data_IF_311834512710
#
_entry.id   IF_311834512710
#
_cell.length_a   1.000
_cell.length_b   1.000
_cell.length_c   1.000
_cell.angle_alpha   90.00
_cell.angle_beta   90.00
_cell.angle_gamma   90.00
#
_symmetry.space_group_name_H-M   'P 1'
#
loop_
_entity.id
_entity.type
_entity.pdbx_description
1 polymer ?
#
# COMPACT_ATOMS: atom_id res chain seq x y z
N UNK A 1 11.20 -10.01 4.16
CA UNK A 1 11.05 -8.74 4.83
C UNK A 1 12.04 -8.13 5.22
N UNK A 2 12.12 -6.71 5.33
CA UNK A 2 12.64 -5.77 5.40
C UNK A 2 12.65 -4.74 7.23
N UNK A 3 13.56 -4.32 7.41
CA UNK A 3 13.85 -3.72 8.78
C UNK A 3 14.11 -1.99 8.97
N UNK A 4 13.42 -1.24 8.70
CA UNK A 4 13.77 0.46 8.49
C UNK A 4 13.89 0.81 10.24
N UNK A 5 14.85 2.13 10.26
CA UNK A 5 14.42 2.31 11.01
C UNK A 5 14.35 3.71 11.39
N UNK A 6 13.96 4.48 12.03
CA UNK A 6 12.95 5.65 11.89
C UNK A 6 13.72 6.79 13.22
N UNK A 7 14.16 7.82 12.69
CA UNK A 7 14.18 8.92 13.91
C UNK A 7 12.86 9.56 14.63
N UNK A 8 12.66 10.21 15.34
CA UNK A 8 11.33 10.47 16.33
C UNK A 8 10.50 10.83 15.48
N UNK A 9 11.00 11.99 14.47
CA UNK A 9 10.17 12.99 13.62
C UNK A 9 9.73 11.82 12.37
N UNK A 10 10.54 11.41 12.10
CA UNK A 10 10.13 10.59 10.83
C UNK A 10 9.21 9.39 11.20
N UNK A 11 8.97 9.16 12.16
CA UNK A 11 8.23 8.05 12.88
C UNK A 11 6.31 8.46 13.16
N UNK A 12 6.63 9.71 13.64
CA UNK A 12 5.38 10.64 13.73
C UNK A 12 5.19 10.82 12.17
N UNK A 13 6.20 11.53 10.93
CA UNK A 13 5.80 11.29 9.48
C UNK A 13 5.02 10.17 9.16
N UNK A 14 5.55 8.74 8.99
CA UNK A 14 5.44 7.38 8.83
C UNK A 14 3.53 7.32 9.57
N UNK A 15 3.55 8.02 10.91
CA UNK A 15 2.75 7.60 11.45
C UNK A 15 1.32 8.39 10.82
N UNK A 16 1.89 9.39 10.06
CA UNK A 16 0.27 10.49 9.74
C UNK A 16 0.32 10.01 7.95
N UNK A 17 1.18 9.55 7.52
CA UNK A 17 1.13 8.90 6.42
C UNK A 17 -0.13 7.74 6.49
N UNK A 18 0.30 6.62 7.56
CA UNK A 18 -0.46 5.88 7.81
C UNK A 18 -1.96 5.91 7.80
N UNK A 19 -2.36 7.30 9.22
CA UNK A 19 -3.38 8.06 8.73
C UNK A 19 -4.14 8.14 7.65
N UNK A 20 -2.94 8.87 6.93
CA UNK A 20 -3.93 9.21 5.47
C UNK A 20 -4.42 8.49 4.38
N UNK A 21 -3.27 6.96 4.22
CA UNK A 21 -3.60 5.63 3.94
C UNK A 21 -5.11 5.40 4.17
N UNK A 22 -5.06 5.00 5.27
CA UNK A 22 -6.23 4.45 5.77
C UNK A 22 -7.55 5.57 5.75
N UNK A 23 -7.24 6.55 5.48
CA UNK A 23 -8.69 7.43 5.40
C UNK A 23 -8.82 7.63 3.93
N UNK A 24 -8.25 7.28 2.80
CA UNK A 24 -8.85 7.19 1.48
C UNK A 24 -9.51 6.35 1.33
N UNK A 25 -10.36 6.13 0.42
CA UNK A 25 -11.80 5.12 0.58
C UNK A 25 -10.94 4.30 -0.95
N UNK A 26 -10.90 2.59 -0.50
CA UNK A 26 -10.19 1.80 -1.47
C UNK A 26 -9.13 1.32 -0.89
N UNK A 27 -8.22 2.34 -0.40
CA UNK A 27 -6.89 2.12 0.07
C UNK A 27 -6.41 0.74 0.38
N UNK A 28 -6.98 0.23 1.04
CA UNK A 28 -6.73 -1.40 1.61
C UNK A 28 -7.22 -2.88 0.79
N UNK A 29 -8.51 -2.16 -0.42
CA UNK A 29 -8.73 -3.00 -0.94
C UNK A 29 -7.87 -3.96 -1.79
N UNK A 30 -7.90 -5.25 -2.43
CA UNK A 30 -7.29 -6.07 -3.48
C UNK A 30 -8.39 -5.67 -4.48
N UNK A 31 -7.30 -5.34 -5.93
CA UNK A 31 -8.53 -4.83 -7.21
C UNK A 31 -9.30 -5.98 -7.38
N UNK A 32 -8.50 -7.39 -6.84
CA UNK A 32 -9.36 -8.34 -7.78
C UNK A 32 -10.69 -9.02 -6.83
N UNK A 33 -10.11 -9.03 -6.07
CA UNK A 33 -11.35 -9.60 -4.49
C UNK A 33 -12.06 -8.90 -3.62
N UNK A 34 -11.98 -7.47 -4.19
CA UNK A 34 -12.27 -6.45 -3.16
C UNK A 34 -12.40 -6.52 -1.54
N UNK A 35 -11.77 -7.41 -1.27
CA UNK A 35 -11.57 -7.82 0.22
C UNK A 35 -10.03 -6.69 1.14
N UNK A 36 -10.37 -6.36 1.90
CA UNK A 36 -9.39 -6.06 2.95
C UNK A 36 -7.73 -6.84 2.72
N UNK A 37 -6.92 -6.09 1.73
CA UNK A 37 -5.18 -6.89 2.19
C UNK A 37 -4.92 -6.95 3.26
N UNK A 38 -4.94 -8.21 3.80
CA UNK A 38 -4.27 -8.24 5.14
C UNK A 38 -2.74 -7.99 5.06
N UNK A 39 -1.99 -7.65 4.19
CA UNK A 39 -0.52 -7.21 4.31
C UNK A 39 -0.63 -5.80 4.29
N UNK A 40 -1.52 -4.97 4.41
CA UNK A 40 -2.22 -3.49 4.31
C UNK A 40 -1.31 -2.65 5.18
N UNK A 41 -1.23 -1.34 5.09
CA UNK A 41 -0.74 -0.67 6.03
C UNK A 41 -1.50 -0.69 7.45
N UNK A 42 -2.67 -0.74 7.82
CA UNK A 42 -3.69 -1.53 8.82
C UNK A 42 -2.35 -1.71 10.02
N UNK A 43 -1.88 -2.94 10.30
CA UNK A 43 -1.05 -3.45 11.05
C UNK A 43 -0.03 -2.62 11.73
N UNK A 44 0.49 -2.32 9.95
CA UNK A 44 1.40 -0.55 10.94
C UNK A 44 1.15 0.37 11.81
N UNK A 45 -0.04 0.92 11.35
CA UNK A 45 -0.56 1.82 12.58
C UNK A 45 0.00 1.61 14.10
N UNK A 46 -0.67 0.87 14.73
CA UNK A 46 -0.57 0.64 16.00
C UNK A 46 0.79 0.03 16.50
N UNK A 47 1.83 -0.61 15.51
CA UNK A 47 2.92 -0.83 15.58
C UNK A 47 3.90 0.74 15.54
N UNK A 48 3.92 1.64 15.02
CA UNK A 48 4.21 2.86 15.22
C UNK A 48 3.82 3.52 15.94
N UNK A 49 2.41 3.74 16.48
CA UNK A 49 2.15 4.88 17.62
C UNK A 49 2.41 4.30 18.73
N UNK A 50 2.47 2.38 18.82
CA UNK A 50 3.53 2.34 20.26
C UNK A 50 5.22 2.79 20.54
N UNK A 51 5.39 3.29 19.18
CA UNK A 51 7.10 3.50 19.68
C UNK A 51 7.07 4.75 19.56
N UNK A 52 6.66 6.12 19.20
CA UNK A 52 6.33 7.37 18.94
C UNK A 52 6.84 7.83 20.07
N UNK A 53 7.33 7.50 20.93
CA UNK A 53 8.14 8.31 22.20
C UNK A 53 9.29 7.38 22.22
N UNK A 54 9.73 6.67 21.52
CA UNK A 54 11.54 6.02 21.27
C UNK A 54 12.13 6.95 21.02
N UNK A 55 13.29 6.87 20.88
CA UNK A 55 14.77 7.71 20.15
C UNK A 55 15.05 7.17 18.60
N UNK A 56 14.42 5.79 18.85
CA UNK A 56 13.88 5.26 17.19
C UNK A 56 13.06 4.15 17.11
N UNK A 57 12.21 4.30 16.00
CA UNK A 57 11.25 3.29 15.67
C UNK A 57 12.11 2.71 14.87
N UNK A 58 10.95 0.77 15.42
CA UNK A 58 11.82 0.36 14.24
C UNK A 58 10.39 -1.11 13.91
N UNK A 59 10.76 -0.67 13.30
CA UNK A 59 9.34 -1.01 11.35
C UNK A 59 10.07 -2.48 10.84
N UNK A 60 9.41 -3.90 11.06
CA UNK A 60 9.78 -4.62 10.17
C UNK A 60 8.66 -4.91 8.92
N UNK A 61 9.07 -4.63 8.35
CA UNK A 61 7.86 -4.05 6.78
C UNK A 61 8.35 -5.21 5.71
N UNK A 62 7.05 -5.78 5.22
CA UNK A 62 6.64 -6.65 3.91
C UNK A 62 7.63 -5.65 2.85
N UNK A 63 7.61 -6.15 1.52
CA UNK A 63 8.01 -5.62 0.61
C UNK A 63 6.92 -4.84 0.20
N UNK A 64 4.97 -4.95 0.07
CA UNK A 64 4.20 -4.63 0.06
C UNK A 64 3.86 -3.74 0.93
N UNK A 65 4.19 -3.76 2.10
CA UNK A 65 3.88 -2.39 3.30
C UNK A 65 4.73 -1.30 3.19
N UNK A 66 6.19 -1.68 2.58
CA UNK A 66 7.16 -0.88 2.18
C UNK A 66 6.78 0.37 1.00
N UNK A 67 6.53 -0.77 0.00
CA UNK A 67 5.83 -0.15 -1.32
C UNK A 67 4.49 1.23 -0.83
N UNK A 68 3.70 0.53 0.07
CA UNK A 68 2.19 1.01 0.21
C UNK A 68 2.65 2.22 0.91
N UNK A 69 3.67 2.45 1.83
CA UNK A 69 3.95 3.53 2.81
C UNK A 69 4.94 4.36 1.87
N UNK A 70 5.60 4.12 1.07
CA UNK A 70 6.24 5.12 0.40
C UNK A 70 5.45 5.64 -0.74
N UNK A 71 4.33 5.19 -1.23
CA UNK A 71 2.96 6.08 -1.90
C UNK A 71 2.04 6.87 -1.14
N UNK A 72 1.65 6.55 0.48
CA UNK A 72 1.34 7.13 1.29
C UNK A 72 1.82 8.56 1.55
N UNK A 73 3.44 8.34 2.02
CA UNK A 73 3.74 9.67 2.15
C UNK A 73 3.93 10.49 0.86
N UNK A 74 4.04 10.16 -0.01
CA UNK A 74 3.78 11.22 -1.38
C UNK A 74 2.36 12.03 -1.39
N UNK A 75 1.50 10.92 -0.77
CA UNK A 75 0.04 11.67 -0.79
C UNK A 75 -0.14 12.24 0.46
N UNK A 76 0.63 11.91 1.72
CA UNK A 76 0.54 12.85 2.71
C UNK A 76 1.18 14.42 2.26
N UNK A 77 2.36 14.20 1.66
CA UNK A 77 3.05 15.65 0.98
C UNK A 77 1.99 16.46 0.56
N UNK A 78 0.74 15.66 -0.48
CA UNK A 78 0.20 16.54 -1.14
C UNK A 78 -0.71 16.88 -0.44
N UNK A 79 -1.26 16.17 0.32
CA UNK A 79 -2.54 16.28 1.55
C UNK A 79 -2.47 17.81 2.54
N UNK A 80 -0.76 17.54 2.86
CA UNK A 80 -0.34 18.99 3.77
C UNK A 80 -0.22 20.15 2.97
N UNK A 81 0.03 19.64 1.82
CA UNK A 81 0.21 21.42 0.79
C UNK A 81 -1.07 22.15 0.29
N UNK A 82 -2.36 20.61 0.27
CA UNK A 82 -3.82 21.09 0.36
C UNK A 82 -4.21 21.41 1.42
N UNK A 83 -3.92 21.26 2.20
CA UNK A 83 -4.22 21.46 4.05
C UNK A 83 -4.07 22.68 4.06
N UNK A 84 -2.79 23.37 3.47
CA UNK A 84 -2.10 24.59 3.53
C UNK A 84 -3.13 25.56 3.12
N UNK A 85 -3.08 25.30 1.74
CA UNK A 85 -4.00 26.15 0.99
C UNK A 85 -5.76 26.14 1.13
N UNK A 86 -5.84 25.30 1.81
CA UNK A 86 -7.40 25.10 2.52
C UNK A 86 -7.62 25.34 3.49
N UNK A 87 -7.05 26.59 4.51
CA UNK A 87 -6.86 27.10 5.71
C UNK A 87 -7.09 25.88 6.79
N UNK A 88 -6.73 25.05 6.64
CA UNK A 88 -6.65 23.39 7.42
C UNK A 88 -7.83 22.72 7.18
N UNK A 89 -8.20 22.65 5.93
CA UNK A 89 -9.60 21.75 5.94
C UNK A 89 -9.16 20.52 5.09
N UNK A 90 -9.12 19.38 5.15
CA UNK A 90 -8.64 17.99 4.97
C UNK A 90 -9.61 17.35 4.11
N UNK A 91 -9.82 16.52 3.16
CA UNK A 91 -10.90 15.98 2.45
C UNK A 91 -10.74 14.12 3.15
N UNK A 92 -9.18 14.04 3.23
CA UNK A 92 -9.04 12.70 4.09
C UNK A 92 -9.66 12.98 5.83
N UNK A 93 -10.63 12.28 6.03
CA UNK A 93 -11.07 11.63 7.30
C UNK A 93 -10.14 11.33 8.14
N UNK A 94 -9.96 12.12 9.53
CA UNK A 94 -8.78 11.95 10.64
C UNK A 94 -8.07 12.66 10.52
N UNK A 95 -7.48 12.83 9.34
CA UNK A 95 -5.47 13.65 8.83
C UNK A 95 -5.92 15.11 9.40
N UNK A 96 -6.81 15.53 9.58
CA UNK A 96 -6.40 16.98 10.80
C UNK A 96 -6.35 16.67 11.93
N UNK A 97 -7.18 15.92 12.64
CA UNK A 97 -7.04 15.11 14.27
C UNK A 97 -5.62 14.77 13.80
N UNK A 98 -5.04 14.06 13.36
CA UNK A 98 -3.95 13.34 13.67
C UNK A 98 -3.19 14.18 13.07
N UNK A 99 -2.95 15.40 11.98
CA UNK A 99 -1.90 16.50 12.08
C UNK A 99 -1.81 17.14 13.47
N UNK A 100 -2.97 17.68 13.73
CA UNK A 100 -2.51 18.27 14.81
C UNK A 100 -2.29 17.53 16.43
N UNK A 101 -2.66 16.45 16.55
CA UNK A 101 -1.68 15.34 17.42
C UNK A 101 -0.51 15.13 17.46
N UNK A 102 0.18 14.51 16.25
CA UNK A 102 1.08 14.72 15.71
C UNK A 102 2.05 15.00 15.94
N UNK A 103 1.75 16.34 15.42
CA UNK A 103 2.81 17.52 15.19
C UNK A 103 1.96 18.74 15.45
N UNK A 104 1.87 18.92 17.06
CA UNK A 104 1.25 20.19 17.67
C UNK A 104 1.77 21.79 17.35
N UNK A 105 3.23 21.90 17.52
CA UNK A 105 3.89 22.73 17.08
C UNK A 105 3.84 23.49 15.51
N UNK A 106 3.62 22.62 14.56
CA UNK A 106 3.94 22.67 13.18
C UNK A 106 2.09 22.91 13.20
N UNK A 107 1.04 22.28 13.33
CA UNK A 107 -0.26 22.98 13.32
C UNK A 107 -0.92 24.06 14.19
N UNK A 108 -0.06 24.50 14.83
CA UNK A 108 -0.14 26.26 16.05
C UNK A 108 0.76 27.16 14.63
N UNK A 109 1.43 27.18 13.63
CA UNK A 109 2.18 28.11 12.78
C UNK A 109 1.77 28.05 11.71
N UNK A 110 1.27 29.37 10.82
CA UNK A 110 1.64 29.81 10.14
C UNK A 110 2.59 28.97 8.45
N UNK A 111 2.00 28.18 8.07
CA UNK A 111 2.98 27.38 6.79
C UNK A 111 3.45 26.40 7.51
N UNK A 112 3.35 25.76 8.64
CA UNK A 112 3.82 24.52 9.44
C UNK A 112 3.89 23.39 8.49
N UNK A 113 2.52 23.33 7.87
CA UNK A 113 1.97 22.53 7.32
C UNK A 113 3.09 22.03 5.73
N UNK A 114 3.23 23.20 5.21
CA UNK A 114 4.05 23.13 3.55
C UNK A 114 6.06 22.71 4.79
N UNK A 115 6.22 23.26 5.74
CA UNK A 115 7.57 22.74 6.61
C UNK A 115 7.76 20.96 6.80
N UNK A 116 5.90 20.50 6.98
CA UNK A 116 6.25 18.91 7.40
C UNK A 116 6.21 18.85 6.34
N UNK A 117 5.77 19.10 4.75
CA UNK A 117 5.71 18.36 3.72
C UNK A 117 7.07 18.43 2.95
N UNK A 118 7.80 19.59 2.98
CA UNK A 118 8.93 19.40 2.90
C UNK A 118 10.30 18.27 3.50
N UNK A 119 9.83 18.13 4.98
CA UNK A 119 10.43 16.71 5.85
C UNK A 119 9.80 15.61 5.00
N UNK A 120 8.49 14.92 4.60
CA UNK A 120 7.96 14.27 4.05
C UNK A 120 8.28 14.06 2.66
N UNK A 121 9.05 14.93 1.83
CA UNK A 121 9.80 14.46 1.26
C UNK A 121 11.31 14.18 1.40
N UNK A 122 11.88 14.52 2.39
CA UNK A 122 13.22 14.11 2.79
C UNK A 122 12.89 12.48 3.35
N UNK A 123 12.12 12.45 3.92
CA UNK A 123 12.03 10.91 4.37
C UNK A 123 11.80 9.73 3.21
N UNK A 124 11.02 10.31 2.10
CA UNK A 124 10.74 9.56 1.14
C UNK A 124 11.97 9.38 0.50
N UNK A 125 12.97 10.27 0.52
CA UNK A 125 14.02 10.12 -0.03
C UNK A 125 15.07 9.07 0.06
N UNK A 126 15.08 9.32 1.32
CA UNK A 126 16.13 8.58 2.88
C UNK A 126 15.67 7.13 2.08
N UNK A 127 14.21 6.85 1.81
CA UNK A 127 13.66 5.91 2.18
C UNK A 127 13.54 4.83 -0.02
N UNK A 128 14.07 5.85 -1.07
CA UNK A 128 13.25 5.40 -1.96
C UNK A 128 14.08 4.61 -2.46
N UNK A 129 15.17 4.01 -2.35
CA UNK A 129 16.30 3.16 -3.01
C UNK A 129 15.12 1.45 -2.35
N UNK A 130 15.25 1.71 -1.18
CA UNK A 130 14.31 0.50 -0.09
C UNK A 130 12.66 0.52 -0.92
N UNK A 131 12.52 1.26 -1.44
CA UNK A 131 10.58 1.41 -1.58
C UNK A 131 10.78 1.01 -3.35
N UNK A 132 11.99 1.18 -4.23
CA UNK A 132 11.68 1.27 -5.78
C UNK A 132 12.20 -0.53 -5.89
N UNK A 133 12.97 -1.11 -5.24
CA UNK A 133 13.28 -2.54 -4.75
C UNK A 133 12.02 -3.30 -4.20
N UNK A 134 11.12 -2.64 -3.32
CA UNK A 134 10.45 -3.25 -2.49
C UNK A 134 9.18 -3.45 -3.61
N UNK A 135 8.89 -2.06 -4.44
CA UNK A 135 7.76 -2.02 -5.40
C UNK A 135 8.12 -3.28 -6.85
N UNK A 136 9.44 -3.48 -7.08
CA UNK A 136 9.89 -3.81 -8.18
C UNK A 136 9.50 -5.48 -7.24
N UNK A 137 9.80 -5.78 -6.45
CA UNK A 137 9.84 -7.23 -5.95
C UNK A 137 8.26 -7.92 -5.72
N UNK A 138 7.04 -6.60 -5.35
CA UNK A 138 5.76 -6.86 -5.68
C UNK A 138 5.50 -7.08 -6.86
N UNK A 139 5.47 -6.47 -8.06
CA UNK A 139 5.18 -6.56 -9.21
C UNK A 139 6.05 -7.71 -9.57
N UNK A 140 7.23 -8.02 -9.45
CA UNK A 140 7.94 -9.44 -9.90
C UNK A 140 6.28 -10.68 -9.27
N UNK A 141 6.44 -10.38 -8.12
CA UNK A 141 5.25 -11.47 -7.43
C UNK A 141 4.56 -11.37 -8.30
N UNK A 142 3.69 -10.46 -8.62
CA UNK A 142 2.30 -10.20 -9.19
C UNK A 142 2.23 -10.84 -10.47
N UNK A 143 3.67 -10.61 -11.39
CA UNK A 143 3.62 -11.21 -13.06
C UNK A 143 4.11 -12.81 -12.72
N UNK A 144 4.69 -13.09 -11.56
CA UNK A 144 4.37 -14.86 -11.04
C UNK A 144 3.22 -15.41 -10.78
N UNK A 145 2.72 -14.80 -10.33
CA UNK A 145 1.28 -15.32 -9.86
C UNK A 145 0.17 -15.67 -11.09
N UNK A 146 0.08 -14.31 -11.43
CA UNK A 146 -0.36 -14.21 -13.36
C UNK A 146 -0.34 -15.34 -13.94
N UNK A 147 1.20 -15.76 -14.41
CA UNK A 147 1.67 -16.72 -15.00
C UNK A 147 0.94 -18.13 -15.12
N UNK A 148 1.26 -18.36 -13.16
CA UNK A 148 1.02 -19.17 -12.75
C UNK A 148 -0.77 -19.95 -12.98
N UNK A 149 -1.38 -18.46 -12.45
CA UNK A 149 -3.32 -18.68 -12.92
C UNK A 149 -3.13 -18.58 -14.41
N UNK A 150 -2.12 -18.38 -15.28
CA UNK A 150 -2.51 -18.69 -16.62
C UNK A 150 -2.44 -20.42 -17.15
N UNK A 151 -1.32 -21.09 -16.64
CA UNK A 151 -0.79 -21.83 -16.93
C UNK A 151 -2.37 -23.07 -16.14
N UNK A 152 -2.38 -22.56 -14.91
CA UNK A 152 -3.36 -23.37 -13.97
C UNK A 152 -4.46 -23.85 -15.26
N UNK A 153 -5.44 -22.66 -15.73
CA UNK A 153 -6.38 -22.29 -17.01
C UNK A 153 -6.16 -22.73 -17.91
N UNK A 154 -4.85 -23.20 -18.86
CA UNK A 154 -4.47 -23.70 -19.56
C UNK A 154 -4.79 -25.19 -19.83
N UNK A 155 -4.01 -25.75 -18.77
CA UNK A 155 -4.18 -27.08 -17.89
C UNK A 155 -5.73 -27.50 -17.72
N UNK A 156 -6.25 -26.57 -17.04
CA UNK A 156 -8.06 -27.38 -17.00
C UNK A 156 -9.05 -26.95 -18.48
N UNK A 157 -8.24 -26.71 -18.99
CA UNK A 157 -9.14 -26.22 -20.41
C UNK A 157 -8.38 -27.01 -21.10
N UNK A 158 -7.22 -27.48 -21.37
CA UNK A 158 -7.30 -29.10 -22.10
C UNK A 158 -7.72 -30.32 -21.88
N UNK A 159 -8.00 -30.41 -20.10
CA UNK A 159 -8.55 -31.66 -19.74
C UNK A 159 -9.99 -31.28 -20.07
N UNK A 160 -11.14 -30.30 -19.82
CA UNK A 160 -11.87 -30.02 -20.59
C UNK A 160 -12.59 -30.41 -21.85
N UNK A 161 -11.77 -30.09 -22.65
CA UNK A 161 -11.31 -29.90 -24.31
C UNK A 161 -11.63 -31.66 -24.34
N UNK A 162 -10.39 -32.42 -24.05
CA UNK A 162 -10.10 -34.19 -24.42
C UNK A 162 -11.70 -34.88 -24.40
N UNK A 163 -12.50 -34.55 -23.25
CA UNK A 163 -13.65 -35.40 -22.89
C UNK A 163 -14.73 -34.54 -23.71
N UNK A 164 -14.61 -33.66 -24.23
CA UNK A 164 -15.79 -33.01 -25.23
C UNK A 164 -15.47 -33.33 -26.56
N UNK A 165 -14.32 -33.22 -27.40
CA UNK A 165 -13.54 -34.00 -28.65
C UNK A 165 -13.92 -35.17 -28.75
N UNK A 166 -13.72 -36.36 -27.35
CA UNK A 166 -13.80 -37.46 -27.29
C UNK A 166 -15.47 -37.93 -27.17
N UNK A 167 -16.50 -37.34 -26.53
CA UNK A 167 -17.54 -37.37 -26.83
C UNK A 167 -18.50 -37.07 -28.09
N UNK A 168 -18.22 -36.32 -29.09
CA UNK A 168 -18.67 -36.09 -30.47
C UNK A 168 -17.89 -36.82 -30.92
N UNK A 169 -16.40 -37.08 -31.38
CA UNK A 169 -15.96 -38.58 -31.96
C UNK A 169 -16.40 -40.02 -31.43
N UNK A 170 -17.22 -40.18 -30.86
CA UNK A 170 -18.24 -41.66 -30.09
C UNK A 170 -19.37 -41.25 -30.74
N UNK A 171 -19.97 -40.29 -30.85
CA UNK A 171 -21.40 -40.23 -31.31
C UNK A 171 -21.56 -40.21 -33.13
N UNK A 172 -20.56 -39.10 -33.31
CA UNK A 172 -20.41 -39.17 -34.67
C UNK A 172 -20.50 -40.84 -35.55
N UNK A 173 -19.25 -41.98 -34.91
CA UNK A 173 -19.08 -43.34 -35.04
C UNK A 173 -20.27 -44.02 -35.19
N UNK A 174 -21.32 -44.01 -34.24
CA UNK A 174 -22.24 -44.79 -33.99
C UNK A 174 -23.41 -44.60 -34.93
N UNK A 175 -22.99 -43.24 -35.73
CA UNK A 175 -24.56 -43.20 -37.02
C UNK A 175 -23.93 -43.03 -37.89
N UNK A 176 -22.71 -44.12 -38.45
CA UNK A 176 -22.56 -43.90 -39.49
C UNK A 176 -21.92 -45.48 -39.82
N UNK A 177 -22.81 -46.51 -39.26
CA UNK A 177 -22.55 -47.96 -39.55
C UNK A 177 -24.06 -48.49 -39.11
#
# INVERSE_FOLDING_TARGET
>A
MTTIRLQPDDARLAALAVVYHLGRPGSELDATTLQPHEAGLGPLQPAIEGQLGLAVTTLDVTAYQLSRLGEALLGTVNELKQYELSEGRSVVPGFAEAFARLFPDHAAEEGGALDLASQGVMLRRRLDNAVREAAAQVEAARAAEAERAAAEGAAAGEAGGGERRSLWQRLWRRRSG
#
